data_IF_413469341219
#
_entry.id   IF_413469341219
#
_cell.length_a   1.000
_cell.length_b   1.000
_cell.length_c   1.000
_cell.angle_alpha   90.00
_cell.angle_beta   90.00
_cell.angle_gamma   90.00
#
_symmetry.space_group_name_H-M   'P 1'
#
loop_
_entity.id
_entity.type
_entity.pdbx_description
1 polymer ?
#
# COMPACT_ATOMS: atom_id res chain seq x y z
N UNK A 1 0.28 -27.33 -31.29
CA UNK A 1 0.36 -26.89 -30.00
C UNK A 1 0.38 -25.57 -29.69
N UNK A 2 1.43 -24.78 -30.71
CA UNK A 2 1.05 -23.42 -31.02
C UNK A 2 -0.05 -22.81 -31.90
N UNK A 3 -0.45 -23.86 -32.41
CA UNK A 3 -1.47 -23.79 -33.48
C UNK A 3 -3.01 -23.16 -32.71
N UNK A 4 -2.97 -23.65 -31.77
CA UNK A 4 -4.46 -22.77 -30.50
C UNK A 4 -4.42 -21.79 -30.10
N UNK A 5 -3.47 -21.46 -29.71
CA UNK A 5 -3.22 -20.10 -29.47
C UNK A 5 -3.27 -18.72 -30.28
N UNK A 6 -2.92 -19.15 -31.20
CA UNK A 6 -2.66 -18.71 -32.67
C UNK A 6 -4.30 -18.04 -33.21
N UNK A 7 -5.60 -19.83 -32.73
CA UNK A 7 -6.26 -19.34 -33.29
C UNK A 7 -7.22 -18.80 -32.77
N UNK A 8 -7.38 -19.14 -31.43
CA UNK A 8 -7.85 -18.09 -30.11
C UNK A 8 -7.54 -16.66 -29.99
N UNK A 9 -5.89 -16.29 -30.44
CA UNK A 9 -5.85 -15.01 -31.00
C UNK A 9 -6.02 -14.08 -31.92
N UNK A 10 -6.36 -14.89 -32.92
CA UNK A 10 -7.28 -14.62 -34.21
C UNK A 10 -8.26 -14.05 -34.04
N UNK A 11 -9.16 -15.35 -33.36
CA UNK A 11 -10.93 -14.98 -33.07
C UNK A 11 -11.17 -13.63 -33.20
N UNK A 12 -10.34 -13.75 -31.19
CA UNK A 12 -10.34 -12.29 -30.75
C UNK A 12 -10.71 -11.28 -31.07
N UNK A 13 -9.81 -10.87 -32.04
CA UNK A 13 -9.11 -9.96 -33.13
C UNK A 13 -10.19 -9.64 -34.56
N UNK A 14 -10.68 -11.08 -34.80
CA UNK A 14 -11.88 -10.85 -35.59
C UNK A 14 -12.97 -10.59 -35.15
N UNK A 15 -13.13 -11.07 -34.09
CA UNK A 15 -14.58 -10.23 -33.10
C UNK A 15 -14.62 -9.02 -33.35
N UNK A 16 -13.56 -8.23 -32.85
CA UNK A 16 -13.74 -6.62 -33.01
C UNK A 16 -13.73 -5.61 -34.18
N UNK A 17 -13.96 -6.36 -35.23
CA UNK A 17 -13.82 -6.13 -36.61
C UNK A 17 -14.82 -6.44 -37.44
N UNK A 18 -15.68 -7.23 -36.12
CA UNK A 18 -17.05 -7.88 -37.20
C UNK A 18 -18.15 -6.74 -36.75
N UNK A 19 -18.95 -7.42 -37.16
CA UNK A 19 -20.19 -6.78 -36.86
C UNK A 19 -21.35 -7.60 -36.01
N UNK A 20 -21.34 -8.92 -35.66
CA UNK A 20 -21.75 -9.99 -35.18
C UNK A 20 -22.52 -9.82 -33.90
N UNK A 21 -23.79 -10.05 -33.29
CA UNK A 21 -24.49 -10.06 -31.88
C UNK A 21 -23.79 -10.67 -31.26
N UNK A 22 -23.15 -11.85 -31.42
CA UNK A 22 -22.36 -13.03 -30.57
C UNK A 22 -20.49 -12.84 -30.13
N UNK A 23 -19.69 -11.49 -31.00
CA UNK A 23 -18.91 -11.71 -31.01
C UNK A 23 -18.08 -11.37 -29.49
N UNK A 24 -18.67 -10.28 -28.33
CA UNK A 24 -18.39 -10.64 -26.79
C UNK A 24 -18.37 -11.57 -26.36
N UNK A 25 -19.32 -12.74 -26.25
CA UNK A 25 -19.13 -13.39 -25.57
C UNK A 25 -18.41 -14.60 -26.17
N UNK A 26 -18.14 -15.05 -27.46
CA UNK A 26 -16.99 -15.48 -28.48
C UNK A 26 -15.35 -15.35 -27.59
N UNK A 27 -15.44 -13.95 -27.52
CA UNK A 27 -14.08 -13.20 -27.43
C UNK A 27 -13.78 -14.00 -26.23
N UNK A 28 -14.61 -13.22 -24.83
CA UNK A 28 -14.83 -14.07 -23.53
C UNK A 28 -13.89 -15.15 -23.74
N UNK A 29 -14.94 -16.39 -24.13
CA UNK A 29 -14.57 -17.78 -23.95
C UNK A 29 -12.90 -18.02 -25.10
N UNK A 30 -12.70 -16.89 -25.53
CA UNK A 30 -11.49 -17.54 -26.33
C UNK A 30 -10.35 -17.12 -25.31
N UNK A 31 -10.48 -15.63 -24.74
CA UNK A 31 -9.65 -15.40 -23.80
C UNK A 31 -9.45 -15.88 -22.53
N UNK A 32 -10.76 -16.63 -21.94
CA UNK A 32 -10.44 -17.75 -20.77
C UNK A 32 -9.83 -19.53 -21.50
N UNK A 33 -10.10 -19.20 -22.58
CA UNK A 33 -8.90 -20.24 -23.12
C UNK A 33 -7.18 -20.08 -23.59
N UNK A 34 -7.05 -19.00 -23.87
CA UNK A 34 -5.71 -18.64 -23.44
C UNK A 34 -5.04 -18.41 -21.85
N UNK A 35 -5.83 -18.35 -21.39
CA UNK A 35 -5.30 -18.30 -19.51
C UNK A 35 -5.53 -19.78 -19.39
N UNK A 36 -6.29 -20.59 -19.80
CA UNK A 36 -6.04 -22.28 -19.44
C UNK A 36 -4.73 -22.68 -19.94
N UNK A 37 -4.10 -22.16 -21.57
CA UNK A 37 -3.27 -22.34 -22.13
C UNK A 37 -1.67 -22.40 -21.13
N UNK A 38 -1.86 -20.75 -20.39
CA UNK A 38 -0.52 -20.39 -19.47
C UNK A 38 -0.80 -20.85 -17.98
N UNK A 39 -1.89 -21.83 -17.84
CA UNK A 39 -1.90 -22.52 -16.40
C UNK A 39 -1.44 -23.95 -17.24
N UNK A 40 -1.37 -24.47 -17.78
CA UNK A 40 -0.78 -26.47 -18.23
C UNK A 40 0.91 -25.90 -18.16
N UNK A 41 1.55 -26.79 -17.83
CA UNK A 41 2.91 -26.87 -17.63
C UNK A 41 3.47 -27.59 -19.25
N UNK A 42 4.25 -26.27 -19.14
CA UNK A 42 4.87 -26.02 -21.05
C UNK A 42 6.22 -26.32 -20.63
N UNK A 43 6.79 -26.56 -21.67
CA UNK A 43 8.35 -26.05 -22.16
C UNK A 43 8.75 -24.83 -22.44
N UNK A 44 9.88 -24.15 -21.98
CA UNK A 44 9.99 -22.83 -22.08
C UNK A 44 9.94 -22.25 -23.31
N UNK A 45 10.14 -22.94 -24.46
CA UNK A 45 10.17 -22.70 -26.31
C UNK A 45 8.75 -22.36 -26.03
N UNK A 46 7.97 -23.49 -25.61
CA UNK A 46 6.50 -23.05 -25.96
C UNK A 46 5.83 -21.94 -25.59
N UNK A 47 6.63 -21.72 -24.30
CA UNK A 47 6.22 -20.45 -23.32
C UNK A 47 6.87 -18.96 -24.28
N UNK A 48 7.76 -19.23 -25.25
CA UNK A 48 8.19 -18.15 -25.36
C UNK A 48 7.95 -18.02 -26.93
N UNK A 49 7.69 -19.22 -27.40
CA UNK A 49 6.07 -18.76 -28.98
C UNK A 49 5.00 -18.14 -28.65
N UNK A 50 4.69 -19.07 -27.16
CA UNK A 50 3.45 -18.04 -26.94
C UNK A 50 2.70 -16.62 -26.86
N UNK A 51 4.47 -15.73 -25.98
CA UNK A 51 4.31 -14.49 -26.17
C UNK A 51 4.74 -13.84 -27.17
N UNK A 52 5.48 -14.63 -27.87
CA UNK A 52 5.32 -13.80 -29.21
C UNK A 52 4.04 -13.41 -30.52
N UNK A 53 3.49 -14.96 -30.27
CA UNK A 53 1.91 -14.64 -30.65
C UNK A 53 0.86 -13.91 -29.63
N UNK A 54 0.85 -13.80 -28.60
CA UNK A 54 0.04 -13.15 -27.69
C UNK A 54 0.27 -11.71 -27.81
N UNK A 55 1.53 -11.13 -27.88
CA UNK A 55 1.66 -9.66 -27.73
C UNK A 55 2.41 -9.07 -29.00
N UNK A 56 1.69 -9.72 -30.34
CA UNK A 56 2.19 -9.59 -31.58
C UNK A 56 1.60 -8.29 -32.01
N UNK A 57 2.49 -7.22 -32.19
CA UNK A 57 2.00 -5.53 -32.24
C UNK A 57 0.91 -5.71 -33.11
N UNK A 58 0.14 -6.07 -34.14
CA UNK A 58 -0.74 -5.99 -35.03
C UNK A 58 -2.10 -7.07 -35.05
N UNK A 59 -1.66 -8.07 -34.05
CA UNK A 59 -2.94 -9.24 -33.57
C UNK A 59 -2.53 -9.55 -32.29
N UNK A 60 -1.89 -9.20 -31.00
CA UNK A 60 -2.02 -9.87 -30.15
C UNK A 60 -2.95 -9.34 -29.05
N UNK A 61 -3.30 -9.39 -27.97
CA UNK A 61 -4.01 -9.19 -27.15
C UNK A 61 -4.17 -7.39 -26.61
N UNK A 62 -2.85 -7.09 -26.80
CA UNK A 62 -2.75 -5.55 -26.19
C UNK A 62 -3.89 -4.89 -27.48
N UNK A 63 -3.68 -5.49 -28.68
CA UNK A 63 -4.53 -4.52 -29.82
C UNK A 63 -5.40 -4.95 -29.62
N UNK A 64 -6.64 -6.26 -29.74
CA UNK A 64 -7.70 -6.08 -29.38
C UNK A 64 -8.56 -5.90 -27.67
N UNK A 65 -7.68 -5.38 -26.61
CA UNK A 65 -8.07 -4.78 -25.76
C UNK A 65 -8.19 -3.40 -26.13
N UNK A 66 -7.29 -2.58 -27.26
CA UNK A 66 -6.96 -1.23 -27.51
C UNK A 66 -8.45 -0.89 -28.57
N UNK A 67 -8.74 -2.24 -29.11
CA UNK A 67 -9.89 -1.64 -30.09
C UNK A 67 -10.99 -2.19 -29.66
N UNK A 68 -11.24 -2.37 -28.65
CA UNK A 68 -12.41 -3.28 -27.77
C UNK A 68 -12.62 -2.40 -26.80
N UNK A 69 -11.83 -1.49 -26.16
CA UNK A 69 -11.95 -0.17 -25.22
C UNK A 69 -13.21 0.88 -26.08
N UNK A 70 -12.91 1.20 -27.19
CA UNK A 70 -13.81 1.64 -28.19
C UNK A 70 -15.73 1.16 -28.33
N UNK A 71 -15.63 -0.10 -27.53
CA UNK A 71 -16.89 -0.50 -27.95
C UNK A 71 -17.11 -1.24 -26.69
N UNK A 72 -18.37 -0.88 -26.35
CA UNK A 72 -19.11 -0.77 -24.69
C UNK A 72 -19.48 -1.98 -25.09
N UNK A 73 -20.09 -2.86 -25.93
CA UNK A 73 -20.30 -4.41 -25.95
C UNK A 73 -19.60 -5.06 -25.19
N UNK A 74 -17.95 -5.09 -25.23
CA UNK A 74 -17.00 -5.76 -25.21
C UNK A 74 -16.39 -6.03 -23.42
N UNK A 75 -17.22 -5.09 -22.57
CA UNK A 75 -17.18 -4.91 -21.19
C UNK A 75 -16.89 -6.25 -20.97
N UNK A 76 -17.40 -7.52 -21.07
CA UNK A 76 -16.69 -8.80 -20.00
C UNK A 76 -15.53 -9.09 -20.29
N UNK A 77 -15.22 -9.72 -22.10
CA UNK A 77 -14.13 -9.72 -22.52
C UNK A 77 -12.67 -8.77 -22.18
N UNK A 78 -13.02 -7.33 -22.19
CA UNK A 78 -12.24 -6.34 -21.69
C UNK A 78 -12.00 -6.90 -19.89
N UNK A 79 -12.70 -7.17 -19.32
CA UNK A 79 -12.56 -7.41 -17.85
C UNK A 79 -11.32 -9.10 -17.78
N UNK A 80 -11.72 -9.77 -18.53
CA UNK A 80 -11.31 -11.14 -19.07
C UNK A 80 -9.60 -11.10 -19.14
N UNK A 81 -9.63 -9.92 -20.10
CA UNK A 81 -8.17 -10.09 -20.80
C UNK A 81 -7.32 -9.03 -19.21
N UNK A 82 -7.57 -8.57 -18.91
CA UNK A 82 -7.10 -7.70 -18.49
C UNK A 82 -6.65 -9.00 -16.54
N UNK A 83 -7.69 -9.98 -16.73
CA UNK A 83 -7.05 -10.57 -15.55
C UNK A 83 -6.30 -11.74 -16.37
N UNK A 84 -6.27 -12.29 -17.59
CA UNK A 84 -4.99 -12.79 -18.36
C UNK A 84 -3.88 -11.76 -18.43
N UNK A 85 -4.03 -10.54 -18.18
CA UNK A 85 -2.64 -9.52 -18.10
C UNK A 85 -2.16 -9.69 -17.08
N UNK A 86 -3.00 -9.74 -15.66
CA UNK A 86 -2.39 -9.88 -14.18
C UNK A 86 -1.55 -10.90 -14.04
N UNK A 87 -2.10 -12.03 -14.68
CA UNK A 87 -1.86 -13.29 -14.27
C UNK A 87 -0.40 -13.72 -14.98
N UNK A 88 -0.07 -13.62 -16.49
CA UNK A 88 1.08 -13.14 -17.02
C UNK A 88 1.90 -12.36 -16.11
N UNK A 89 1.70 -11.34 -15.42
CA UNK A 89 2.74 -10.25 -14.65
C UNK A 89 2.94 -10.99 -13.86
N UNK A 90 2.32 -11.85 -12.73
CA UNK A 90 2.73 -12.23 -11.30
C UNK A 90 3.44 -13.18 -11.77
N UNK A 91 3.06 -14.74 -13.05
CA UNK A 91 3.62 -16.06 -13.19
C UNK A 91 5.40 -15.51 -13.80
N UNK A 92 4.54 -14.47 -14.95
CA UNK A 92 5.88 -14.92 -16.00
C UNK A 92 6.73 -13.29 -15.74
N UNK A 93 7.02 -12.85 -14.80
CA UNK A 93 7.65 -11.64 -14.77
C UNK A 93 9.19 -11.16 -15.57
N UNK A 94 9.60 -12.41 -15.38
CA UNK A 94 10.90 -12.29 -16.30
C UNK A 94 10.64 -11.64 -18.08
N UNK A 95 9.48 -12.48 -18.74
CA UNK A 95 8.89 -12.40 -19.92
C UNK A 95 8.03 -10.95 -20.16
N UNK A 96 7.40 -10.85 -18.84
CA UNK A 96 6.69 -9.31 -19.26
C UNK A 96 7.30 -8.40 -19.63
N UNK A 97 8.63 -8.17 -18.97
CA UNK A 97 9.52 -7.00 -19.17
C UNK A 97 9.75 -6.07 -20.30
N UNK A 98 9.79 -6.99 -21.34
CA UNK A 98 9.05 -6.21 -22.72
C UNK A 98 7.94 -5.55 -23.14
N UNK A 99 7.00 -5.65 -22.17
CA UNK A 99 5.43 -5.79 -22.45
C UNK A 99 5.14 -5.06 -21.58
N UNK A 100 5.70 -5.01 -20.43
CA UNK A 100 5.04 -4.14 -19.02
C UNK A 100 4.56 -2.93 -19.53
N UNK A 101 5.45 -1.92 -19.97
CA UNK A 101 4.97 -0.39 -20.35
C UNK A 101 3.73 -0.50 -21.07
N UNK A 102 3.80 -0.70 -21.99
CA UNK A 102 2.36 -0.83 -22.82
C UNK A 102 1.27 -1.48 -22.52
N UNK A 103 1.06 -2.44 -21.15
CA UNK A 103 0.06 -3.13 -20.88
C UNK A 103 -0.06 -1.77 -19.72
N UNK A 104 0.79 -1.01 -18.92
CA UNK A 104 0.57 0.04 -18.04
C UNK A 104 -0.03 1.09 -18.65
N UNK A 105 0.55 1.32 -20.09
CA UNK A 105 -0.22 2.78 -20.76
C UNK A 105 -1.65 2.30 -21.28
N UNK A 106 -1.95 1.29 -21.44
CA UNK A 106 -2.96 0.79 -22.04
C UNK A 106 -3.89 0.53 -20.98
N UNK A 107 -3.88 0.08 -19.56
CA UNK A 107 -4.40 -0.28 -18.57
C UNK A 107 -4.57 1.58 -17.69
N UNK A 108 -4.19 2.38 -18.05
CA UNK A 108 -4.04 3.73 -17.79
C UNK A 108 -5.08 4.03 -18.37
N UNK A 109 -5.02 4.02 -19.90
CA UNK A 109 -5.78 4.62 -20.60
C UNK A 109 -7.38 4.41 -20.18
N UNK A 110 -7.42 2.86 -20.17
CA UNK A 110 -9.05 2.09 -19.90
C UNK A 110 -9.68 3.04 -18.17
N UNK A 111 -8.30 3.24 -17.17
CA UNK A 111 -9.05 4.24 -15.69
C UNK A 111 -9.63 5.56 -16.15
N UNK A 112 -8.77 5.91 -17.09
CA UNK A 112 -9.17 7.43 -17.67
C UNK A 112 -10.34 7.64 -18.65
N UNK A 113 -10.81 6.61 -19.17
CA UNK A 113 -11.34 6.97 -19.72
C UNK A 113 -12.77 6.47 -19.12
N UNK A 114 -14.61 6.98 -19.48
CA UNK A 114 -15.32 6.61 -19.03
C UNK A 114 -15.78 5.38 -18.86
N UNK A 115 -15.20 4.81 -18.41
CA UNK A 115 -15.69 3.24 -18.33
C UNK A 115 -16.15 2.93 -17.33
N UNK A 116 -16.89 1.48 -16.96
CA UNK A 116 -17.73 1.12 -16.05
C UNK A 116 -16.38 0.86 -14.95
N UNK A 117 -16.93 0.74 -13.72
CA UNK A 117 -15.97 0.64 -12.39
C UNK A 117 -16.00 -1.00 -12.11
N UNK A 118 -16.43 -1.55 -12.95
CA UNK A 118 -15.74 -2.77 -12.79
C UNK A 118 -14.72 -2.92 -13.68
N UNK A 119 -14.50 -2.24 -14.73
CA UNK A 119 -13.77 -2.66 -15.97
C UNK A 119 -12.32 -2.04 -15.31
N UNK A 120 -12.55 -0.70 -14.52
CA UNK A 120 -11.20 -0.11 -14.00
C UNK A 120 -10.78 -0.78 -12.92
N UNK A 121 -11.86 -1.58 -12.14
CA UNK A 121 -11.10 -2.39 -11.10
C UNK A 121 -10.26 -3.39 -11.18
N UNK A 122 -10.73 -4.44 -12.59
CA UNK A 122 -9.40 -4.95 -13.35
C UNK A 122 -8.61 -4.34 -14.05
N UNK A 123 -8.18 -3.08 -14.62
CA UNK A 123 -7.20 -2.29 -14.67
C UNK A 123 -6.57 -1.81 -13.74
N UNK A 124 -7.10 -1.65 -12.66
CA UNK A 124 -6.43 -1.22 -11.06
C UNK A 124 -5.47 -2.53 -10.76
N UNK A 125 -6.03 -3.57 -10.76
CA UNK A 125 -4.88 -5.54 -11.12
C UNK A 125 -4.33 -5.23 -11.06
N UNK A 126 -4.21 -5.27 -12.45
CA UNK A 126 -3.28 -5.02 -13.17
C UNK A 126 -1.56 -4.49 -13.44
N UNK A 127 -2.21 -3.00 -13.40
CA UNK A 127 -1.03 -1.97 -12.54
C UNK A 127 -0.98 -2.20 -11.33
N UNK A 128 -1.30 -2.62 -10.32
CA UNK A 128 -0.99 -3.11 -8.77
C UNK A 128 0.44 -3.85 -9.05
N UNK A 129 -0.35 -4.78 -10.01
CA UNK A 129 0.63 -6.24 -10.37
C UNK A 129 2.05 -6.07 -11.31
N UNK A 130 2.11 -5.30 -12.14
CA UNK A 130 2.94 -4.80 -12.30
C UNK A 130 4.01 -3.61 -11.16
N UNK A 131 3.36 -2.70 -10.17
CA UNK A 131 4.29 -1.78 -9.38
C UNK A 131 4.47 -2.96 -8.44
N UNK A 132 3.94 -3.69 -7.82
CA UNK A 132 4.44 -5.07 -7.02
C UNK A 132 5.71 -5.98 -7.30
N UNK A 133 5.50 -6.16 -8.59
CA UNK A 133 6.68 -7.27 -9.46
C UNK A 133 7.84 -6.41 -9.98
N UNK A 134 7.75 -5.03 -10.01
CA UNK A 134 9.27 -4.65 -9.93
C UNK A 134 10.47 -4.77 -9.35
N UNK A 135 11.66 -4.20 -9.38
CA UNK A 135 11.62 -3.17 -10.88
C UNK A 135 11.91 -3.83 -12.09
N UNK A 136 11.60 -3.10 -13.54
CA UNK A 136 11.41 -3.85 -14.22
C UNK A 136 12.84 -2.97 -15.46
N UNK A 137 12.93 -3.46 -16.28
CA UNK A 137 14.27 -2.64 -17.05
C UNK A 137 13.74 -1.50 -17.83
N UNK A 138 12.74 -1.61 -18.01
CA UNK A 138 12.29 0.21 -18.84
C UNK A 138 11.87 0.81 -17.87
N UNK A 139 11.43 2.07 -17.91
CA UNK A 139 10.96 3.25 -17.51
C UNK A 139 9.63 3.30 -17.51
N UNK A 140 9.24 2.67 -16.22
CA UNK A 140 7.23 2.93 -15.99
C UNK A 140 7.40 4.10 -15.82
N UNK A 141 7.92 5.09 -16.31
CA UNK A 141 7.42 7.03 -15.82
C UNK A 141 6.39 6.96 -14.65
N UNK A 142 7.21 6.40 -13.91
CA UNK A 142 6.60 6.58 -11.93
C UNK A 142 5.58 8.03 -11.79
N UNK A 143 6.56 8.76 -11.90
CA UNK A 143 6.42 10.13 -11.49
C UNK A 143 4.66 10.46 -12.32
N UNK A 144 4.78 10.03 -13.66
CA UNK A 144 3.72 10.80 -14.82
C UNK A 144 2.43 10.05 -14.27
N UNK A 145 2.44 8.49 -13.91
CA UNK A 145 1.95 7.71 -13.42
C UNK A 145 1.45 8.46 -12.17
N UNK A 146 1.74 8.80 -10.93
CA UNK A 146 2.02 8.97 -9.70
C UNK A 146 0.77 10.55 -9.72
N UNK A 147 1.15 11.20 -10.94
CA UNK A 147 0.56 12.83 -10.51
C UNK A 147 -0.93 12.53 -11.73
N UNK A 148 -1.47 11.53 -12.31
CA UNK A 148 -2.58 11.03 -12.80
C UNK A 148 -3.25 10.81 -12.25
N UNK A 149 -2.91 9.84 -10.96
CA UNK A 149 -3.59 8.97 -10.35
C UNK A 149 -3.80 10.20 -8.55
N UNK A 150 -2.77 10.92 -8.44
CA UNK A 150 -3.45 12.00 -7.07
C UNK A 150 -4.54 13.09 -8.02
N UNK A 151 -4.14 13.04 -9.15
CA UNK A 151 -4.87 14.54 -10.03
C UNK A 151 -6.51 14.48 -9.34
N UNK A 152 -6.94 13.75 -9.55
CA UNK A 152 -8.46 13.48 -9.10
C UNK A 152 -8.79 13.99 -7.43
N UNK A 153 -7.90 13.72 -6.73
CA UNK A 153 -7.84 14.52 -4.76
C UNK A 153 -7.51 15.58 -5.51
N UNK A 154 -6.22 15.86 -5.97
CA UNK A 154 -5.90 17.67 -6.11
C UNK A 154 -6.69 18.18 -6.47
N UNK A 155 -7.50 18.06 -6.96
CA UNK A 155 -8.80 18.76 -7.94
C UNK A 155 -10.43 18.59 -7.30
N UNK A 156 -10.46 17.87 -6.48
CA UNK A 156 -11.85 17.41 -5.92
C UNK A 156 -12.78 16.62 -6.38
N UNK A 157 -12.12 16.12 -7.76
CA UNK A 157 -13.51 15.54 -8.07
C UNK A 157 -13.45 13.79 -7.65
N UNK A 158 -12.84 13.27 -6.66
CA UNK A 158 -12.25 11.91 -6.05
C UNK A 158 -14.11 12.17 -5.59
N UNK A 159 -15.02 12.90 -5.44
CA UNK A 159 -16.63 13.23 -4.48
C UNK A 159 -16.99 12.40 -5.80
N UNK A 160 -17.15 12.83 -6.70
CA UNK A 160 -17.85 12.21 -7.85
C UNK A 160 -17.81 11.11 -8.42
N UNK A 161 -16.53 10.15 -7.85
CA UNK A 161 -15.75 8.72 -8.11
C UNK A 161 -16.47 7.74 -7.57
N UNK A 162 -16.83 6.86 -8.14
CA UNK A 162 -17.48 5.55 -7.24
C UNK A 162 -16.11 5.13 -6.35
N UNK A 163 -16.60 4.89 -5.09
CA UNK A 163 -15.96 4.80 -3.73
C UNK A 163 -15.01 3.44 -3.73
N UNK A 164 -15.68 2.27 -5.05
CA UNK A 164 -14.54 1.55 -5.27
C UNK A 164 -13.60 2.20 -6.10
N UNK A 165 -13.49 2.58 -6.96
CA UNK A 165 -12.45 3.71 -7.76
C UNK A 165 -11.63 4.39 -6.98
N UNK A 166 -12.30 4.95 -5.90
CA UNK A 166 -11.65 5.97 -5.45
C UNK A 166 -10.86 5.09 -3.88
N UNK A 167 -11.21 3.92 -3.67
CA UNK A 167 -10.20 3.08 -3.22
C UNK A 167 -9.07 2.38 -3.49
N UNK A 168 -9.04 2.15 -4.85
CA UNK A 168 -7.98 1.80 -5.82
C UNK A 168 -7.26 2.62 -6.13
N UNK A 169 -6.98 3.87 -6.21
CA UNK A 169 -6.34 4.90 -6.33
C UNK A 169 -5.56 5.14 -4.93
N UNK A 170 -6.01 5.06 -3.99
CA UNK A 170 -5.83 5.13 -2.45
C UNK A 170 -4.93 4.47 -2.42
N UNK A 171 -5.06 3.12 -2.54
CA UNK A 171 -4.36 2.10 -2.41
C UNK A 171 -2.70 2.26 -3.51
N UNK A 172 -3.48 2.11 -4.71
CA UNK A 172 -1.93 2.47 -5.64
C UNK A 172 -1.03 3.37 -5.43
N UNK A 173 -1.41 4.43 -5.12
CA UNK A 173 -0.54 5.79 -4.34
C UNK A 173 0.67 5.36 -3.22
N UNK A 174 -0.33 4.49 -2.14
CA UNK A 174 0.36 4.39 -1.08
C UNK A 174 1.70 2.97 -1.59
N UNK A 175 1.42 2.39 -2.70
CA UNK A 175 2.37 1.63 -3.45
C UNK A 175 3.25 2.24 -4.08
N UNK A 176 2.86 3.32 -4.33
CA UNK A 176 4.03 3.91 -5.37
C UNK A 176 5.00 4.36 -4.54
N UNK A 177 4.63 4.71 -3.55
CA UNK A 177 5.40 5.92 -2.52
C UNK A 177 6.32 4.56 -1.94
N UNK A 178 5.70 3.38 -1.56
CA UNK A 178 6.90 2.18 -0.97
C UNK A 178 7.86 1.70 -1.64
N UNK A 179 7.10 1.33 -3.32
CA UNK A 179 7.82 0.59 -4.13
C UNK A 179 9.24 1.14 -4.58
N UNK A 180 8.66 2.77 -5.17
CA UNK A 180 9.53 3.71 -5.78
C UNK A 180 9.27 5.53 -5.06
N UNK A 181 9.66 5.21 -4.08
CA UNK A 181 10.28 6.55 -3.35
C UNK A 181 10.74 7.53 -3.75
N UNK A 182 12.04 7.18 -4.32
CA UNK A 182 13.00 8.11 -4.84
C UNK A 182 12.30 8.83 -6.11
N UNK A 183 11.10 8.37 -6.61
CA UNK A 183 10.62 9.02 -8.10
C UNK A 183 9.66 10.24 -7.51
N UNK A 184 9.50 9.91 -6.18
CA UNK A 184 8.26 10.87 -5.58
C UNK A 184 8.91 12.24 -4.84
N UNK A 185 8.45 13.16 -4.82
CA UNK A 185 9.20 14.42 -4.81
C UNK A 185 8.51 14.30 -2.69
N UNK A 186 9.49 15.37 -2.11
CA UNK A 186 8.75 15.16 -0.48
C UNK A 186 7.66 16.05 -0.77
N UNK A 187 7.29 17.05 -0.84
CA UNK A 187 6.27 17.53 -0.98
C UNK A 187 4.92 17.16 -1.77
N UNK A 188 5.07 15.94 -2.55
CA UNK A 188 4.29 14.83 -2.81
C UNK A 188 3.57 13.64 -1.98
N UNK A 189 4.55 13.43 -1.51
CA UNK A 189 4.33 12.37 -0.49
C UNK A 189 3.76 13.14 0.56
N UNK A 190 3.99 14.62 1.22
CA UNK A 190 3.04 14.89 2.27
C UNK A 190 1.54 15.43 1.68
N UNK A 191 1.57 15.96 0.36
CA UNK A 191 0.37 16.18 -0.10
C UNK A 191 -0.52 14.50 -0.16
N UNK A 192 0.30 13.52 -0.54
CA UNK A 192 -0.79 12.16 -0.25
C UNK A 192 -0.98 11.93 1.37
N UNK A 193 0.48 11.84 2.08
CA UNK A 193 -0.29 12.04 3.75
C UNK A 193 -1.66 13.08 4.07
N UNK A 194 -1.47 13.72 3.93
CA UNK A 194 -2.87 15.40 4.05
C UNK A 194 -4.09 14.32 3.76
N UNK A 195 -4.01 13.78 2.23
CA UNK A 195 -5.00 13.35 1.26
C UNK A 195 -5.71 12.28 2.23
N UNK A 196 -4.88 11.14 2.56
CA UNK A 196 -5.17 10.31 3.59
C UNK A 196 -6.00 10.46 4.58
N UNK A 197 -5.44 11.55 5.23
CA UNK A 197 -6.10 12.00 6.50
C UNK A 197 -7.39 13.11 6.81
N UNK A 198 -7.65 13.57 5.61
CA UNK A 198 -8.18 13.92 5.54
C UNK A 198 -9.61 13.34 4.54
N UNK A 199 -9.48 12.52 3.89
CA UNK A 199 -10.72 11.03 3.58
C UNK A 199 -10.90 10.74 4.86
N UNK A 200 -10.20 10.40 5.48
CA UNK A 200 -10.51 9.21 6.83
C UNK A 200 -11.23 10.36 7.54
N UNK A 201 -10.31 11.59 8.36
CA UNK A 201 -11.51 13.05 8.85
C UNK A 201 -13.32 12.68 8.04
N UNK A 202 -13.42 13.12 7.21
CA UNK A 202 -14.54 13.37 6.03
C UNK A 202 -15.51 11.96 6.58
N UNK A 203 -14.65 11.14 6.41
CA UNK A 203 -15.69 9.80 6.43
C UNK A 203 -15.87 9.19 8.22
N UNK A 204 -15.35 9.40 9.11
CA UNK A 204 -15.40 8.86 10.31
C UNK A 204 -16.40 10.02 10.89
N UNK A 205 -15.82 11.35 10.61
CA UNK A 205 -15.89 12.14 11.84
C UNK A 205 -17.34 13.50 11.12
N UNK A 206 -17.48 13.52 10.28
CA UNK A 206 -18.18 14.50 8.80
C UNK A 206 -18.99 14.02 7.83
N UNK A 207 -19.35 12.68 7.94
CA UNK A 207 -20.01 12.10 6.50
C UNK A 207 -21.09 11.24 7.19
N UNK A 208 -22.20 11.81 6.94
CA UNK A 208 -23.35 11.05 6.99
C UNK A 208 -23.75 10.04 7.20
N UNK A 209 -22.94 9.26 5.73
CA UNK A 209 -23.11 8.03 5.33
C UNK A 209 -21.20 7.80 4.78
N UNK A 210 -21.35 6.67 6.08
CA UNK A 210 -19.77 5.85 5.52
C UNK A 210 -19.50 5.63 4.95
N UNK A 211 -18.53 5.68 3.69
CA UNK A 211 -18.31 5.03 2.74
C UNK A 211 -16.69 4.07 2.92
N UNK A 212 -17.41 2.91 3.67
CA UNK A 212 -16.15 2.25 3.85
C UNK A 212 -15.18 1.38 2.70
N UNK A 213 -15.62 1.51 1.27
CA UNK A 213 -14.26 1.35 0.48
C UNK A 213 -13.03 2.52 0.57
N UNK A 214 -14.06 3.81 0.86
CA UNK A 214 -12.67 4.89 0.69
C UNK A 214 -12.02 4.88 2.11
N UNK A 215 -12.31 4.37 3.15
CA UNK A 215 -11.39 4.13 4.55
C UNK A 215 -10.60 3.24 3.80
N UNK A 216 -11.42 1.88 3.62
CA UNK A 216 -10.18 0.79 3.12
C UNK A 216 -8.89 1.26 2.30
N UNK A 217 -9.40 2.23 1.07
CA UNK A 217 -8.45 2.76 0.38
C UNK A 217 -7.48 3.01 1.41
N UNK A 218 -7.84 4.07 2.15
CA UNK A 218 -6.80 4.97 3.44
C UNK A 218 -5.92 4.41 3.81
N UNK A 219 -6.65 3.30 4.73
CA UNK A 219 -5.71 2.60 5.48
C UNK A 219 -5.04 1.68 4.50
N UNK A 220 -5.04 0.73 3.49
CA UNK A 220 -4.37 0.24 2.92
C UNK A 220 -2.69 1.19 2.22
N UNK A 221 -3.03 2.20 1.87
CA UNK A 221 -2.41 3.27 1.20
C UNK A 221 -1.45 3.66 2.01
N UNK A 222 -1.77 4.12 3.59
CA UNK A 222 -1.52 4.40 4.15
C UNK A 222 -0.19 3.25 5.01
N UNK A 223 -1.20 1.91 5.31
CA UNK A 223 0.12 1.01 5.57
C UNK A 223 1.17 1.07 4.41
N UNK A 224 1.08 0.93 3.11
CA UNK A 224 2.17 1.00 2.06
C UNK A 224 3.26 2.32 2.14
N UNK A 225 2.57 3.45 2.59
CA UNK A 225 2.77 4.62 2.95
C UNK A 225 3.88 4.78 3.99
N UNK A 226 3.61 4.10 5.27
CA UNK A 226 4.17 3.69 6.54
C UNK A 226 5.36 3.05 6.34
N UNK A 227 5.37 1.78 5.36
CA UNK A 227 6.08 0.57 5.15
C UNK A 227 7.93 1.17 4.69
N UNK A 228 7.62 2.64 4.27
CA UNK A 228 9.02 3.40 3.99
C UNK A 228 9.53 3.71 5.06
N UNK A 229 8.76 4.13 6.09
CA UNK A 229 9.38 4.48 7.69
C UNK A 229 9.80 3.70 8.74
N UNK A 230 8.84 2.22 8.39
CA UNK A 230 9.38 1.36 8.96
C UNK A 230 10.63 0.63 8.88
N UNK A 231 11.33 0.67 7.74
CA UNK A 231 12.45 0.54 7.18
C UNK A 231 13.52 0.98 7.61
N UNK A 232 13.06 2.79 7.56
CA UNK A 232 13.53 3.55 8.15
C UNK A 232 13.94 3.32 9.73
N UNK A 233 13.17 3.68 10.19
CA UNK A 233 13.25 3.61 11.51
C UNK A 233 13.87 2.15 12.06
N UNK A 234 13.54 1.05 11.68
CA UNK A 234 14.14 -0.13 11.99
C UNK A 234 15.79 0.42 11.43
N UNK A 235 16.32 0.62 10.25
CA UNK A 235 17.94 1.02 10.44
C UNK A 235 18.10 2.04 11.09
N UNK A 236 17.33 3.07 11.27
CA UNK A 236 18.21 3.66 12.72
C UNK A 236 18.06 3.47 14.40
N UNK A 237 17.15 2.15 14.15
CA UNK A 237 17.76 1.64 15.39
C UNK A 237 18.19 0.64 15.77
N UNK A 238 18.66 0.04 14.56
CA UNK A 238 19.71 -1.02 14.11
C UNK A 238 21.43 0.13 14.82
N UNK A 239 21.57 1.07 13.95
CA UNK A 239 22.81 1.67 14.22
C UNK A 239 22.90 2.43 15.63
N UNK A 240 21.93 2.85 16.53
CA UNK A 240 21.22 3.23 17.54
C UNK A 240 22.46 2.29 18.62
N UNK A 241 21.32 1.04 18.17
CA UNK A 241 21.98 -0.52 19.07
C UNK A 241 23.48 -0.72 18.47
N UNK A 242 23.98 -0.72 17.66
CA UNK A 242 25.50 -0.76 16.96
C UNK A 242 26.12 -0.26 17.92
N UNK A 243 26.18 1.28 17.55
CA UNK A 243 26.76 2.42 18.36
C UNK A 243 26.36 2.07 19.79
N UNK A 244 25.64 1.79 20.59
CA UNK A 244 25.34 1.52 22.16
C UNK A 244 26.36 0.37 22.29
N UNK A 245 25.99 -0.58 20.98
CA UNK A 245 27.04 -1.97 21.75
C UNK A 245 28.31 -1.91 21.48
N UNK A 246 29.15 -1.05 20.52
CA UNK A 246 30.28 -0.29 20.33
C UNK A 246 30.54 0.08 22.11
N UNK A 247 29.98 1.25 22.21
CA UNK A 247 30.35 2.08 23.37
C UNK A 247 30.33 1.08 24.82
N UNK A 248 29.44 0.15 25.30
CA UNK A 248 29.55 -0.30 26.12
C UNK A 248 30.33 -2.05 26.15
N UNK A 249 30.91 -2.35 25.03
CA UNK A 249 31.60 -3.27 24.64
C UNK A 249 33.10 -3.14 25.61
N UNK A 250 33.34 -4.41 26.44
CA UNK A 250 34.93 -4.65 27.22
C UNK A 250 35.83 -3.88 25.64
N UNK A 251 35.65 -4.76 25.11
CA UNK A 251 36.87 -4.68 23.85
C UNK A 251 35.79 -4.03 22.49
N UNK A 252 36.04 -2.39 22.36
CA UNK A 252 35.69 -1.83 21.45
C UNK A 252 35.97 -2.44 20.13
N UNK A 253 37.26 -1.89 20.02
CA UNK A 253 37.86 -2.65 18.52
C UNK A 253 37.59 -3.72 18.14
N UNK A 254 36.95 -4.87 18.92
CA UNK A 254 37.23 -6.13 18.47
C UNK A 254 35.44 -6.22 18.31
N UNK A 255 35.09 -5.52 18.73
CA UNK A 255 33.10 -5.18 18.51
C UNK A 255 33.27 -4.51 17.38
N UNK A 256 33.88 -3.70 17.36
CA UNK A 256 33.86 -3.09 15.91
C UNK A 256 33.71 -3.48 14.83
N UNK A 257 35.21 -4.26 14.71
CA UNK A 257 35.68 -5.34 13.62
C UNK A 257 34.58 -6.59 13.43
N UNK A 258 33.65 -7.52 14.35
CA UNK A 258 32.67 -8.20 14.13
C UNK A 258 31.25 -7.14 14.04
N UNK A 259 31.14 -6.20 13.65
CA UNK A 259 29.99 -5.00 13.17
C UNK A 259 30.76 -4.94 11.38
N UNK A 260 31.72 -4.45 11.31
CA UNK A 260 32.08 -4.25 10.08
C UNK A 260 32.28 -5.82 8.95
N UNK A 261 32.66 -7.08 9.70
CA UNK A 261 32.67 -8.02 9.19
C UNK A 261 30.73 -8.44 8.71
N UNK A 262 30.05 -8.33 10.15
CA UNK A 262 28.66 -8.65 9.94
C UNK A 262 28.42 -7.62 8.32
N UNK A 263 28.24 -6.44 8.13
CA UNK A 263 28.18 -5.58 7.29
C UNK A 263 28.95 -6.09 5.95
N UNK A 264 29.83 -6.13 5.28
CA UNK A 264 30.94 -6.38 4.44
C UNK A 264 30.72 -7.53 4.06
N UNK A 265 30.33 -9.10 4.91
CA UNK A 265 30.65 -10.24 4.67
C UNK A 265 32.19 -10.19 4.87
N UNK A 266 32.29 -11.83 5.11
CA UNK A 266 33.93 -11.98 5.20
C UNK A 266 34.48 -12.03 3.67
N UNK A 267 34.73 -10.40 3.27
CA UNK A 267 35.56 -10.48 2.42
C UNK A 267 37.21 -10.66 2.11
N UNK A 268 37.70 -10.92 2.17
CA UNK A 268 39.39 -11.15 2.33
C UNK A 268 39.51 -10.68 0.70
N UNK A 269 39.45 -9.37 0.50
CA UNK A 269 40.30 -8.36 -0.59
C UNK A 269 40.48 -7.41 -0.39
N UNK A 270 42.24 -7.26 -1.11
CA UNK A 270 42.81 -6.08 -0.31
C UNK A 270 42.47 -4.64 -1.27
N UNK A 271 42.94 -3.85 -0.01
CA UNK A 271 42.33 -2.45 -0.56
C UNK A 271 42.24 -1.31 -1.90
N UNK A 272 41.63 -0.86 -1.70
CA UNK A 272 41.43 0.60 -2.19
C UNK A 272 40.96 1.64 -1.89
N UNK A 273 41.92 2.46 -1.80
CA UNK A 273 41.29 3.70 -0.67
C UNK A 273 39.87 4.09 -1.25
N UNK A 274 39.22 4.68 -0.34
CA UNK A 274 37.73 5.55 -0.42
C UNK A 274 37.98 6.80 0.98
N UNK A 275 38.00 8.31 0.00
CA UNK A 275 37.78 9.65 0.18
C UNK A 275 36.42 9.45 0.75
N UNK A 276 36.46 9.90 2.21
CA UNK A 276 34.66 10.81 2.56
C UNK A 276 34.88 11.97 2.66
N UNK A 277 34.27 12.48 2.16
CA UNK A 277 34.13 13.60 1.49
C UNK A 277 32.54 14.43 2.71
N UNK A 278 33.03 15.44 3.58
CA UNK A 278 31.56 15.42 4.48
C UNK A 278 31.37 16.76 4.65
N UNK A 279 30.06 16.70 5.01
CA UNK A 279 29.22 18.20 5.50
C UNK A 279 28.47 18.73 3.81
N UNK A 280 27.04 18.95 4.26
CA UNK A 280 26.31 19.90 4.90
C UNK A 280 25.03 19.89 5.23
N UNK A 281 24.16 19.78 6.46
CA UNK A 281 22.76 19.73 7.09
C UNK A 281 21.68 19.46 6.16
N UNK A 282 21.32 18.20 6.26
CA UNK A 282 20.14 17.81 5.98
C UNK A 282 19.12 17.89 7.05
N UNK A 283 18.35 18.66 6.98
CA UNK A 283 16.89 18.86 7.46
C UNK A 283 15.80 17.37 7.30
N UNK A 284 15.97 16.60 7.95
CA UNK A 284 15.54 15.28 7.14
C UNK A 284 14.15 15.33 7.24
N UNK A 285 13.82 15.14 6.01
CA UNK A 285 11.75 14.93 6.11
C UNK A 285 10.84 14.03 6.78
N UNK A 286 12.00 12.82 7.28
CA UNK A 286 11.55 12.53 8.94
C UNK A 286 11.12 13.53 9.62
N UNK A 287 11.65 14.01 10.15
CA UNK A 287 11.18 15.41 11.25
C UNK A 287 10.09 16.26 10.60
N UNK A 288 9.74 16.66 9.41
CA UNK A 288 8.63 17.26 9.01
C UNK A 288 7.46 16.38 8.45
N UNK A 289 7.42 15.11 8.18
CA UNK A 289 6.42 14.06 8.37
C UNK A 289 5.59 13.91 10.06
N UNK A 290 6.73 13.70 10.80
CA UNK A 290 6.77 13.52 12.16
C UNK A 290 5.84 14.87 12.39
N UNK A 291 6.23 15.97 12.73
CA UNK A 291 5.46 17.26 12.83
C UNK A 291 3.93 17.24 11.99
N UNK A 292 4.00 16.98 10.67
CA UNK A 292 2.90 17.10 10.38
C UNK A 292 2.15 16.12 10.93
N UNK A 293 2.21 14.99 11.37
CA UNK A 293 1.37 13.78 11.63
C UNK A 293 0.87 14.01 13.42
N UNK A 294 1.98 14.57 13.94
CA UNK A 294 2.01 15.39 15.39
C UNK A 294 0.86 16.37 15.37
N UNK A 295 1.34 17.45 14.21
CA UNK A 295 0.32 18.64 14.53
C UNK A 295 -1.37 18.36 13.67
N UNK A 296 -1.65 17.26 13.18
CA UNK A 296 -2.95 16.89 12.71
C UNK A 296 -3.58 16.42 13.60
N UNK A 297 -2.68 15.35 14.76
CA UNK A 297 -3.31 14.70 15.98
C UNK A 297 -3.35 15.50 17.26
N UNK A 298 -2.57 16.51 17.21
CA UNK A 298 -3.05 17.70 17.86
C UNK A 298 -3.65 18.80 17.71
N UNK A 299 -4.29 19.18 16.80
CA UNK A 299 -5.17 20.01 16.09
C UNK A 299 -6.45 19.14 15.93
N UNK A 300 -6.42 17.69 15.58
CA UNK A 300 -7.97 17.01 16.32
C UNK A 300 -8.76 17.24 17.73
N UNK A 301 -7.00 16.70 18.25
CA UNK A 301 -7.49 17.03 20.39
C UNK A 301 -8.33 18.35 20.35
N UNK A 302 -7.63 19.84 19.97
CA UNK A 302 -7.95 20.57 20.50
C UNK A 302 -9.37 20.90 19.48
N UNK A 303 -9.67 20.41 18.46
CA UNK A 303 -11.02 20.74 18.10
C UNK A 303 -11.98 19.45 18.58
N UNK A 304 -11.64 18.60 18.93
CA UNK A 304 -12.59 17.57 19.66
C UNK A 304 -12.89 18.15 21.56
N UNK A 305 -11.87 18.90 21.69
CA UNK A 305 -11.82 19.83 22.98
C UNK A 305 -12.57 21.40 22.57
N UNK A 306 -12.64 21.22 21.95
CA UNK A 306 -13.53 22.82 21.43
C UNK A 306 -15.22 22.66 21.27
N UNK A 307 -15.16 21.39 20.48
CA UNK A 307 -16.69 21.24 20.23
C UNK A 307 -17.53 20.59 21.44
N UNK A 308 -16.11 19.72 22.62
CA UNK A 308 -17.17 19.48 23.91
C UNK A 308 -17.32 20.79 24.97
N UNK A 309 -16.41 21.50 24.47
CA UNK A 309 -16.14 22.58 25.55
C UNK A 309 -18.13 23.43 25.92
N UNK A 310 -18.35 23.28 24.48
CA UNK A 310 -20.24 23.91 24.34
C UNK A 310 -21.16 23.18 25.20
N UNK A 311 -20.37 21.70 25.36
CA UNK A 311 -21.13 20.86 26.24
C UNK A 311 -21.40 21.34 27.44
N UNK A 312 -19.88 21.41 28.23
CA UNK A 312 -19.51 21.66 29.18
C UNK A 312 -20.16 23.08 30.23
N UNK A 313 -20.47 23.73 29.51
CA UNK A 313 -21.05 25.38 30.02
C UNK A 313 -22.58 24.96 29.88
N UNK A 314 -23.12 23.77 29.59
CA UNK A 314 -24.60 23.75 29.57
C UNK A 314 -25.09 22.44 30.48
N UNK A 315 -23.95 21.88 31.40
CA UNK A 315 -24.45 20.32 32.34
C UNK A 315 -24.51 21.18 33.62
N UNK A 316 -25.64 22.18 34.09
CA UNK A 316 -26.16 21.97 35.16
C UNK A 316 -26.51 20.39 35.75
N UNK A 317 -26.09 19.64 36.60
CA UNK A 317 -26.11 18.42 36.97
C UNK A 317 -28.38 18.29 36.96
N UNK A 318 -28.12 17.91 35.94
CA UNK A 318 -30.03 17.22 35.88
C UNK A 318 -29.13 15.68 35.87
N UNK A 319 -29.92 15.12 37.31
CA UNK A 319 -29.69 13.56 37.54
C UNK A 319 -30.49 12.43 36.14
N UNK A 320 -29.69 12.03 35.29
CA UNK A 320 -30.23 11.10 34.11
C UNK A 320 -30.72 10.06 34.86
N UNK A 321 -31.99 9.81 34.96
CA UNK A 321 -32.65 8.45 35.17
C UNK A 321 -31.96 7.47 34.15
N UNK A 322 -31.15 6.91 34.80
CA UNK A 322 -30.36 5.50 33.89
C UNK A 322 -31.63 4.60 33.45
N UNK A 323 -32.28 4.60 32.42
CA UNK A 323 -33.26 3.43 31.92
C UNK A 323 -32.08 1.88 31.71
N UNK A 324 -32.61 1.26 32.77
CA UNK A 324 -31.64 0.00 33.12
C UNK A 324 -32.25 -1.10 31.49
N UNK A 325 -31.03 -0.82 30.33
CA UNK A 325 -31.10 -2.21 29.86
C UNK A 325 -30.46 -3.42 30.17
N UNK A 326 -31.42 -4.14 30.05
CA UNK A 326 -30.91 -5.45 31.01
C UNK A 326 -30.15 -6.75 30.23
N UNK A 327 -29.64 -6.06 29.05
CA UNK A 327 -28.13 -6.66 28.75
C UNK A 327 -27.18 -6.13 28.21
N UNK A 328 -27.06 -5.75 28.93
CA UNK A 328 -25.32 -4.63 28.85
C UNK A 328 -24.72 -5.48 29.98
N UNK A 329 -23.42 -5.38 29.30
CA UNK A 329 -22.00 -6.23 30.54
C UNK A 329 -21.34 -4.82 31.45
N UNK A 330 -21.92 -5.01 32.48
CA UNK A 330 -21.83 -3.99 33.71
C UNK A 330 -20.04 -4.50 33.78
N UNK A 331 -19.13 -3.85 33.00
CA UNK A 331 -17.74 -4.01 33.65
C UNK A 331 -17.58 -2.71 35.11
N UNK A 332 -17.86 -3.99 36.01
CA UNK A 332 -17.34 -2.96 37.59
C UNK A 332 -15.85 -1.89 37.72
N UNK A 333 -16.07 -0.33 38.15
CA UNK A 333 -15.10 -0.14 38.27
C UNK A 333 -14.18 -0.83 38.61
N UNK A 334 -12.74 -0.89 38.46
CA UNK A 334 -11.27 -1.53 38.79
C UNK A 334 -11.22 -0.82 39.99
N UNK A 335 -10.54 -1.10 40.99
CA UNK A 335 -10.96 -0.47 42.30
C UNK A 335 -9.07 -0.70 42.71
N UNK A 336 -8.72 0.57 43.34
CA UNK A 336 -7.14 0.78 43.59
C UNK A 336 -6.82 -0.70 44.15
N UNK A 337 -7.32 -1.56 45.06
CA UNK A 337 -6.62 -2.37 45.92
C UNK A 337 -6.48 -3.82 45.15
N UNK A 338 -7.39 -3.69 43.80
CA UNK A 338 -7.32 -4.67 42.80
C UNK A 338 -6.18 -4.55 42.15
N UNK A 339 -5.91 -3.53 41.33
CA UNK A 339 -4.68 -2.98 40.56
C UNK A 339 -3.40 -2.96 41.65
N UNK A 340 -3.63 -2.92 42.95
CA UNK A 340 -2.35 -2.93 43.78
C UNK A 340 -1.78 -4.78 43.81
N UNK A 341 -3.49 -5.25 44.17
CA UNK A 341 -3.26 -6.84 44.14
C UNK A 341 -2.59 -7.55 43.05
N UNK A 342 -3.21 -7.22 41.72
CA UNK A 342 -2.11 -7.38 40.19
C UNK A 342 -1.33 -7.20 40.53
N UNK A 343 -0.36 -6.23 40.84
CA UNK A 343 0.66 -5.54 40.67
C UNK A 343 1.85 -6.33 41.34
N UNK A 344 1.26 -6.50 42.60
CA UNK A 344 2.29 -7.87 43.72
C UNK A 344 2.58 -8.94 43.30
N UNK A 345 1.80 -9.35 42.39
CA UNK A 345 1.77 -10.88 41.88
C UNK A 345 2.91 -10.56 40.17
N UNK A 346 3.25 -9.51 40.00
CA UNK A 346 3.88 -9.81 38.87
C UNK A 346 5.30 -10.22 39.21
N UNK A 347 6.19 -10.91 38.08
CA UNK A 347 7.51 -11.69 38.20
C UNK A 347 8.41 -10.61 38.55
N UNK A 348 8.40 -9.38 38.68
CA UNK A 348 9.11 -8.24 38.38
C UNK A 348 10.45 -8.55 37.42
N UNK A 349 9.86 -9.21 35.86
CA UNK A 349 11.06 -9.48 35.05
C UNK A 349 11.35 -8.22 34.28
N UNK A 350 12.27 -8.30 32.96
CA UNK A 350 12.84 -7.50 32.49
C UNK A 350 11.81 -7.82 31.08
N UNK A 351 11.07 -9.30 30.77
CA UNK A 351 10.47 -9.14 29.90
C UNK A 351 9.34 -8.84 29.55
N UNK A 352 9.22 -8.11 28.22
CA UNK A 352 8.65 -7.56 27.74
C UNK A 352 6.91 -8.02 27.42
N UNK A 353 5.92 -8.05 27.73
CA UNK A 353 4.55 -8.82 26.95
C UNK A 353 4.35 -8.14 26.18
N UNK A 354 3.08 -8.53 25.53
CA UNK A 354 2.52 -8.03 23.85
C UNK A 354 2.23 -6.25 23.72
N UNK A 355 2.39 -5.83 25.23
CA UNK A 355 2.41 -4.30 25.42
C UNK A 355 3.38 -3.56 26.06
N UNK A 356 4.85 -4.72 25.67
CA UNK A 356 5.97 -3.40 25.58
C UNK A 356 6.80 -3.14 27.33
N UNK A 357 5.75 -3.39 27.94
CA UNK A 357 5.52 -2.62 29.26
C UNK A 357 6.58 -3.53 30.12
N UNK A 358 7.65 -3.54 30.41
CA UNK A 358 8.26 -4.77 31.49
C UNK A 358 7.64 -4.60 33.05
N UNK A 359 7.51 -5.72 33.45
CA UNK A 359 6.87 -5.65 35.12
C UNK A 359 7.89 -4.54 36.06
N UNK A 360 9.22 -4.58 35.86
CA UNK A 360 9.89 -4.20 36.62
C UNK A 360 9.47 -2.77 36.74
N UNK A 361 9.00 -2.03 35.44
CA UNK A 361 8.37 -0.82 35.39
C UNK A 361 7.44 -0.21 35.59
N UNK A 362 6.11 -1.41 36.33
CA UNK A 362 4.74 -1.16 36.69
C UNK A 362 5.49 -1.29 38.03
N UNK A 363 5.87 -1.88 38.90
CA UNK A 363 6.42 -2.18 40.03
C UNK A 363 7.32 -1.05 40.76
N UNK A 364 8.01 -0.54 39.86
CA UNK A 364 8.97 0.81 40.67
C UNK A 364 7.85 1.84 40.58
N UNK A 365 7.03 1.92 39.89
CA UNK A 365 5.97 3.21 39.83
C UNK A 365 4.86 2.95 40.70
N UNK A 366 4.34 1.83 41.50
CA UNK A 366 3.26 1.68 42.67
C UNK A 366 4.59 1.62 43.51
N UNK A 367 5.44 1.54 43.88
CA UNK A 367 6.61 1.74 44.67
C UNK A 367 6.91 2.79 45.37
N UNK A 368 6.65 3.70 43.96
CA UNK A 368 6.64 5.73 44.63
C UNK A 368 5.86 6.80 44.62
N UNK A 369 4.01 5.85 44.90
CA UNK A 369 2.93 6.32 44.88
C UNK A 369 2.70 5.86 46.40
N UNK A 370 3.34 5.09 46.98
CA UNK A 370 2.74 4.85 48.14
C UNK A 370 4.07 5.20 49.29
N UNK A 371 4.88 6.78 49.22
CA UNK A 371 5.17 7.37 49.98
C UNK A 371 4.99 8.56 50.11
N UNK A 372 4.45 8.64 51.11
CA UNK A 372 3.89 10.31 51.38
C UNK A 372 5.25 11.50 51.01
#
# INVERSE_FOLDING_TARGET
MGSELIHFVEVINSCVSGNYYNECSEAKSNISNIIRYFEDERERTDIDGAFTVLFDKKTGILQFIQKALKQDAFSDAIKESFILLKELIDVFKGRMCHHVVQVKDLCRSCILLDKKAEEKDKAFDVIQSVLENGPWNDDLNINELFNRFIDPFKSNRSKAMPAKVVQKHLHILGIIVHKYPECIKPEERSLLLRIYLAQLEEQTSVAAVVKYQVIAGCLSGLTEFLNVYGKVIREAKRRENDIRSVLNANNKTKTLGQMINKETGKSTVNNKEIEINGRSNKMTYQKLVAELFNSYFVEIVEKLVEQNSEVYATYKMTKLKLNTCSETILIQPVLEDEVEKVVKNLKGKLWVGVDEVPDLVVKKRMKSTNKP
#
